data_IF_167276010729
#
_entry.id   IF_167276010729
#
_cell.length_a   1.000
_cell.length_b   1.000
_cell.length_c   1.000
_cell.angle_alpha   90.00
_cell.angle_beta   90.00
_cell.angle_gamma   90.00
#
_symmetry.space_group_name_H-M   'P 1'
#
loop_
_entity.id
_entity.type
_entity.pdbx_description
1 polymer ?
#
# COMPACT_ATOMS: atom_id res chain seq x y z
N UNK A 1 26.06 -1.53 3.14
CA UNK A 1 26.45 -1.79 4.53
C UNK A 1 26.20 -0.45 5.90
N UNK A 2 26.45 0.69 5.45
CA UNK A 2 26.32 1.30 6.36
C UNK A 2 25.12 2.34 6.43
N UNK A 3 23.85 1.97 5.27
CA UNK A 3 22.39 2.17 5.20
C UNK A 3 21.89 1.04 5.90
N UNK A 4 22.61 0.18 6.49
CA UNK A 4 21.72 -0.98 6.98
C UNK A 4 22.12 -0.58 9.01
N UNK A 5 23.72 -0.19 9.16
CA UNK A 5 23.88 0.04 10.22
C UNK A 5 22.87 1.22 10.84
N UNK A 6 22.79 2.14 10.12
CA UNK A 6 21.76 3.26 10.72
C UNK A 6 20.20 3.13 10.58
N UNK A 7 19.68 1.64 9.97
CA UNK A 7 18.35 1.37 9.58
C UNK A 7 18.35 1.06 11.20
N UNK A 8 16.88 1.62 11.74
CA UNK A 8 16.59 0.95 13.06
C UNK A 8 15.48 -0.30 12.88
N UNK A 9 16.13 -1.07 13.77
CA UNK A 9 15.34 -2.75 13.88
C UNK A 9 13.99 -2.62 13.34
N UNK A 10 13.09 -1.49 13.78
CA UNK A 10 11.47 -1.55 13.41
C UNK A 10 11.53 -1.13 12.10
N UNK A 11 12.69 -0.43 11.31
CA UNK A 11 12.47 0.20 10.05
C UNK A 11 12.96 -0.85 8.53
N UNK A 12 12.44 0.19 7.41
CA UNK A 12 12.47 -0.74 6.45
C UNK A 12 13.22 0.73 5.51
N UNK A 13 13.96 -0.35 4.25
CA UNK A 13 14.45 0.47 3.38
C UNK A 13 14.15 0.14 1.67
N UNK A 14 13.69 1.25 0.89
CA UNK A 14 12.78 1.30 -0.30
C UNK A 14 14.23 1.75 -1.32
N UNK A 15 14.26 0.84 -2.55
CA UNK A 15 15.44 1.67 -3.71
C UNK A 15 15.04 1.24 -4.86
N UNK A 16 14.42 2.46 -5.52
CA UNK A 16 13.92 2.44 -6.77
C UNK A 16 15.05 2.07 -7.64
N UNK A 17 15.07 1.05 -8.59
CA UNK A 17 15.82 0.42 -9.60
C UNK A 17 15.39 0.38 -10.84
N UNK A 18 15.97 0.50 -11.73
CA UNK A 18 15.25 -0.57 -13.06
C UNK A 18 15.65 -1.58 -13.77
N UNK A 19 15.28 -1.77 -14.75
CA UNK A 19 15.53 -3.42 -15.36
C UNK A 19 16.92 -3.97 -15.06
N UNK A 20 17.90 -2.95 -15.48
CA UNK A 20 19.21 -2.73 -16.19
C UNK A 20 19.90 -3.88 -14.92
N UNK A 21 20.39 -3.23 -13.36
CA UNK A 21 20.27 -3.25 -12.25
C UNK A 21 19.56 -4.00 -11.54
N UNK A 22 18.22 -4.49 -11.40
CA UNK A 22 17.84 -4.96 -10.32
C UNK A 22 18.20 -6.08 -9.83
N UNK A 23 18.61 -7.39 -11.13
CA UNK A 23 18.59 -8.75 -10.42
C UNK A 23 20.10 -8.36 -9.98
N UNK A 24 21.38 -7.81 -10.11
CA UNK A 24 22.60 -7.68 -9.68
C UNK A 24 22.09 -6.76 -7.83
N UNK A 25 21.32 -6.09 -8.02
CA UNK A 25 21.11 -5.36 -7.01
C UNK A 25 20.31 -6.25 -5.92
N UNK A 26 19.12 -6.89 -6.03
CA UNK A 26 18.96 -7.76 -5.26
C UNK A 26 19.88 -9.01 -4.53
N UNK A 27 20.42 -9.13 -5.51
CA UNK A 27 21.31 -10.06 -4.84
C UNK A 27 22.63 -9.49 -3.74
N UNK A 28 23.09 -8.50 -4.31
CA UNK A 28 24.11 -7.57 -2.74
C UNK A 28 22.92 -7.08 -1.86
N UNK A 29 21.34 -6.37 -2.10
CA UNK A 29 20.46 -6.52 -0.73
C UNK A 29 19.98 -7.90 0.56
N UNK A 30 19.81 -8.79 -0.72
CA UNK A 30 20.15 -10.80 0.18
C UNK A 30 21.06 -10.26 0.65
N UNK A 31 22.89 -9.96 -0.10
CA UNK A 31 23.90 -10.45 1.28
C UNK A 31 23.78 -9.52 2.13
N UNK A 32 23.81 -8.45 1.96
CA UNK A 32 23.66 -7.08 2.90
C UNK A 32 22.28 -7.12 4.44
N UNK A 33 21.13 -7.04 3.73
CA UNK A 33 20.10 -7.33 4.78
C UNK A 33 19.88 -8.61 4.85
N UNK A 34 19.54 -9.50 4.46
CA UNK A 34 19.25 -11.75 4.22
C UNK A 34 18.44 -11.38 3.75
N UNK A 35 18.41 -12.21 2.59
CA UNK A 35 16.75 -12.84 1.91
C UNK A 35 15.82 -12.77 2.63
N UNK A 36 15.73 -13.34 4.14
CA UNK A 36 14.45 -13.48 4.89
C UNK A 36 14.06 -12.38 5.49
N UNK A 37 14.45 -11.02 4.85
CA UNK A 37 14.10 -9.64 5.21
C UNK A 37 14.10 -8.93 3.69
N UNK A 38 13.63 -9.74 3.11
CA UNK A 38 12.82 -9.19 1.72
C UNK A 38 11.54 -9.50 2.32
N UNK A 39 10.83 -8.15 2.39
CA UNK A 39 9.42 -7.78 1.77
C UNK A 39 8.50 -7.97 1.37
N UNK A 40 8.94 -7.09 -0.12
CA UNK A 40 7.97 -7.21 -1.55
C UNK A 40 9.37 -6.53 -2.57
N UNK A 41 8.69 -6.92 -3.86
CA UNK A 41 9.62 -6.33 -4.67
C UNK A 41 8.06 -6.14 -5.90
N UNK A 42 8.18 -4.50 -5.87
CA UNK A 42 6.98 -3.61 -6.25
C UNK A 42 7.40 -3.42 -7.78
N UNK A 43 6.43 -3.69 -8.68
CA UNK A 43 6.50 -3.60 -10.57
C UNK A 43 6.29 -1.77 -9.89
N UNK A 44 6.78 -0.56 -10.67
CA UNK A 44 6.36 0.82 -10.51
C UNK A 44 5.98 1.06 -11.53
N UNK A 45 4.27 1.32 -12.20
CA UNK A 45 4.70 1.92 -13.53
C UNK A 45 4.80 3.09 -13.56
N UNK A 46 5.72 3.94 -14.07
CA UNK A 46 6.18 5.49 -14.29
C UNK A 46 5.88 6.19 -15.75
N UNK A 47 5.62 5.08 -16.80
CA UNK A 47 6.10 5.70 -17.85
C UNK A 47 4.63 4.54 -18.29
N UNK A 48 3.56 5.17 -18.33
CA UNK A 48 2.53 4.16 -18.76
C UNK A 48 2.21 4.47 -20.08
N UNK A 49 2.88 5.05 -21.05
CA UNK A 49 2.96 5.04 -22.36
C UNK A 49 4.26 4.15 -23.08
N UNK A 50 4.65 3.43 -22.39
CA UNK A 50 6.04 3.14 -23.00
C UNK A 50 7.06 4.16 -23.45
N UNK A 51 8.24 3.69 -23.23
CA UNK A 51 9.31 4.01 -23.87
C UNK A 51 9.21 3.77 -25.18
N UNK A 52 8.99 4.09 -26.28
CA UNK A 52 9.33 3.54 -27.32
C UNK A 52 10.42 4.06 -28.72
N UNK A 53 11.58 4.09 -27.81
CA UNK A 53 12.59 4.44 -28.45
C UNK A 53 13.14 3.11 -28.10
N UNK A 54 13.29 2.50 -29.37
CA UNK A 54 13.62 0.99 -28.40
C UNK A 54 13.46 -0.21 -29.98
N UNK A 55 14.10 -1.42 -29.99
CA UNK A 55 13.72 -2.81 -30.85
C UNK A 55 12.99 -3.73 -29.66
N UNK A 56 11.79 -4.37 -29.78
CA UNK A 56 11.20 -4.93 -28.15
C UNK A 56 10.16 -4.19 -27.49
N UNK A 57 10.23 -4.65 -26.23
CA UNK A 57 8.84 -4.19 -25.82
C UNK A 57 8.75 -2.57 -25.34
N UNK A 58 8.40 -2.15 -25.29
CA UNK A 58 7.80 -0.71 -24.84
C UNK A 58 7.92 -0.38 -23.03
N UNK A 59 9.24 -0.36 -22.55
CA UNK A 59 9.25 -0.33 -20.69
C UNK A 59 8.61 0.70 -20.30
N UNK A 60 7.75 0.27 -19.60
CA UNK A 60 7.03 1.42 -18.73
C UNK A 60 6.88 0.93 -17.66
N UNK A 61 7.55 0.44 -16.91
CA UNK A 61 7.70 0.94 -15.14
C UNK A 61 9.28 0.18 -14.74
N UNK A 62 9.46 0.27 -13.59
CA UNK A 62 10.95 0.83 -12.96
C UNK A 62 9.79 -0.78 -11.74
N UNK A 63 11.58 -1.28 -10.86
CA UNK A 63 11.28 -1.80 -9.47
C UNK A 63 11.08 -1.20 -8.74
N UNK A 64 11.14 -1.34 -7.09
CA UNK A 64 11.22 -0.86 -5.79
C UNK A 64 11.30 -2.13 -4.75
N UNK A 65 12.75 -2.29 -4.72
CA UNK A 65 12.91 -3.17 -3.87
C UNK A 65 12.49 -2.79 -2.38
N UNK A 66 12.11 -3.56 -1.57
CA UNK A 66 11.69 -3.47 0.19
C UNK A 66 12.50 -4.31 0.77
N UNK A 67 13.26 -4.21 1.85
CA UNK A 67 13.61 -4.54 2.85
C UNK A 67 13.07 -4.56 4.45
N UNK A 68 13.31 -5.34 5.30
CA UNK A 68 13.27 -4.80 6.52
C UNK A 68 14.71 -4.86 6.94
N UNK A 69 15.02 -4.35 8.31
CA UNK A 69 16.03 -4.23 9.39
C UNK A 69 15.95 -5.91 9.99
N UNK A 70 14.81 -6.13 10.18
CA UNK A 70 14.81 -7.09 10.68
C UNK A 70 12.77 -7.59 10.34
N UNK A 71 12.62 -8.22 8.83
CA UNK A 71 11.26 -8.43 9.23
C UNK A 71 10.34 -8.88 10.18
N UNK A 72 10.59 -9.76 11.47
CA UNK A 72 9.63 -9.94 12.48
C UNK A 72 9.53 -8.88 13.51
N UNK A 73 10.41 -7.55 13.33
CA UNK A 73 9.63 -6.48 13.98
C UNK A 73 9.91 -4.87 13.46
N UNK A 74 9.94 -5.27 12.10
CA UNK A 74 9.69 -4.07 10.91
C UNK A 74 7.73 -4.17 11.15
N UNK A 75 7.89 -2.17 11.46
CA UNK A 75 6.62 -1.91 11.99
C UNK A 75 6.06 -1.25 10.41
N UNK A 76 6.74 -1.65 9.25
CA UNK A 76 5.98 -1.59 7.77
C UNK A 76 4.62 -2.27 8.00
N UNK A 77 3.54 -1.63 7.79
CA UNK A 77 1.86 -1.58 7.64
C UNK A 77 1.85 -1.67 5.82
N UNK A 78 1.98 -2.49 5.05
CA UNK A 78 1.25 -2.34 3.53
C UNK A 78 0.04 -2.52 3.27
N UNK A 79 -0.70 -2.05 4.01
CA UNK A 79 -2.37 -1.78 3.73
C UNK A 79 -2.41 -0.23 3.71
N UNK A 80 -3.12 0.23 2.69
CA UNK A 80 -3.83 1.29 3.00
C UNK A 80 -5.65 1.75 2.72
N UNK A 81 -5.98 2.79 3.17
CA UNK A 81 -7.24 2.86 3.31
C UNK A 81 -8.04 3.18 1.78
N UNK A 82 -6.86 3.75 1.22
CA UNK A 82 -7.09 4.47 -0.91
C UNK A 82 -6.86 3.41 -1.26
N UNK A 83 -6.14 2.03 -1.01
CA UNK A 83 -7.14 0.63 -1.98
C UNK A 83 -8.36 0.07 -1.22
N UNK A 84 -8.95 0.76 -0.65
CA UNK A 84 -10.66 -0.09 -0.52
C UNK A 84 -11.79 0.95 -1.53
N UNK A 85 -11.91 0.10 -2.67
CA UNK A 85 -12.71 0.82 -3.54
C UNK A 85 -14.56 1.09 -2.98
N UNK A 86 -15.00 2.28 -2.59
CA UNK A 86 -16.12 1.89 -2.39
C UNK A 86 -17.26 1.26 -3.02
N UNK A 87 -16.92 1.23 -4.09
CA UNK A 87 -17.82 0.62 -5.58
C UNK A 87 -18.10 -0.98 -4.99
N UNK A 88 -17.43 -1.75 -4.30
CA UNK A 88 -16.85 -3.21 -4.26
C UNK A 88 -18.03 -3.47 -2.90
N UNK A 89 -18.81 -2.34 -2.27
CA UNK A 89 -19.82 -2.29 -1.62
C UNK A 89 -21.13 -1.12 -1.78
N UNK A 90 -22.05 -2.53 -2.90
CA UNK A 90 -23.16 -1.48 -3.70
C UNK A 90 -24.74 -1.57 -2.75
N UNK A 91 -24.09 -2.33 -1.42
CA UNK A 91 -25.53 -2.56 -0.68
C UNK A 91 -25.23 -1.29 0.50
N UNK A 92 -26.71 -0.93 1.16
CA UNK A 92 -26.48 0.31 1.95
C UNK A 92 -27.49 -0.24 2.81
N UNK A 93 -27.77 -0.20 4.12
CA UNK A 93 -28.52 -0.05 4.90
C UNK A 93 -29.83 1.29 5.45
N UNK A 94 -30.77 1.42 6.15
CA UNK A 94 -31.47 2.49 6.07
C UNK A 94 -31.12 3.85 6.62
N UNK A 95 -29.72 3.55 7.66
CA UNK A 95 -28.49 4.70 8.10
C UNK A 95 -27.76 4.83 7.18
N UNK A 96 -27.63 4.51 6.05
CA UNK A 96 -26.83 4.68 4.75
C UNK A 96 -25.60 4.34 5.30
N UNK A 97 -25.16 3.07 6.15
CA UNK A 97 -24.14 1.90 5.97
C UNK A 97 -23.67 0.89 5.09
N UNK A 98 -22.24 1.22 4.30
CA UNK A 98 -22.88 0.53 3.23
C UNK A 98 -21.80 -0.85 3.49
N UNK A 99 -22.39 -2.24 2.63
CA UNK A 99 -21.58 -3.11 2.86
C UNK A 99 -22.05 -4.25 1.65
N UNK A 100 -20.95 -5.34 1.26
CA UNK A 100 -21.80 -6.08 0.22
C UNK A 100 -21.75 -8.05 0.81
N UNK A 101 -22.21 -8.80 0.21
CA UNK A 101 -22.28 -9.92 0.51
C UNK A 101 -21.17 -10.62 0.68
N UNK A 102 -20.18 -11.30 1.35
CA UNK A 102 -19.36 -12.04 1.16
C UNK A 102 -19.40 -13.41 1.35
N UNK A 103 -19.92 -14.58 0.56
CA UNK A 103 -20.19 -16.15 1.47
C UNK A 103 -19.79 -16.68 2.90
N UNK A 104 -20.26 -16.56 3.29
CA UNK A 104 -19.63 -17.09 5.06
C UNK A 104 -19.12 -18.38 4.39
N UNK A 105 -19.52 -19.33 3.58
CA UNK A 105 -18.68 -20.48 3.22
C UNK A 105 -16.98 -20.01 2.76
N UNK A 106 -16.04 -20.64 3.34
CA UNK A 106 -14.83 -20.60 3.07
C UNK A 106 -14.62 -21.29 0.82
N UNK A 107 -13.88 -20.13 0.13
CA UNK A 107 -13.88 -20.32 -1.27
C UNK A 107 -12.71 -21.40 -1.45
N UNK A 108 -11.57 -21.24 -0.89
CA UNK A 108 -10.40 -21.72 -0.40
C UNK A 108 -10.69 -23.64 -0.41
N UNK A 109 -10.56 -24.37 -1.34
CA UNK A 109 -10.41 -25.81 -1.27
C UNK A 109 -9.61 -26.31 0.06
N UNK A 110 -8.28 -26.19 0.39
CA UNK A 110 -7.83 -26.28 1.04
C UNK A 110 -8.28 -26.22 2.63
N UNK A 111 -8.89 -25.69 2.66
CA UNK A 111 -9.93 -25.42 3.74
C UNK A 111 -10.89 -26.17 3.59
N UNK A 112 -11.41 -27.47 4.19
CA UNK A 112 -12.03 -28.59 4.28
C UNK A 112 -12.31 -29.18 5.44
N UNK A 113 -13.43 -30.28 5.65
CA UNK A 113 -13.51 -30.91 6.58
C UNK A 113 -12.37 -31.56 7.48
N UNK A 114 -11.71 -31.88 6.70
CA UNK A 114 -10.65 -33.00 7.18
C UNK A 114 -9.45 -31.51 7.58
N UNK A 115 -8.86 -30.56 7.17
CA UNK A 115 -8.02 -29.73 7.10
C UNK A 115 -8.48 -28.63 8.36
N UNK A 116 -9.37 -28.61 8.77
CA UNK A 116 -10.55 -27.66 9.88
C UNK A 116 -11.77 -28.21 9.90
N UNK A 117 -11.79 -29.55 10.77
CA UNK A 117 -12.71 -29.94 11.38
C UNK A 117 -13.96 -29.13 11.90
N UNK A 118 -13.35 -28.10 13.17
CA UNK A 118 -14.06 -27.28 14.10
C UNK A 118 -15.00 -26.65 13.07
N UNK A 119 -14.70 -26.30 11.67
CA UNK A 119 -15.42 -25.16 10.86
C UNK A 119 -16.29 -25.76 10.20
N UNK A 120 -16.82 -27.30 9.56
CA UNK A 120 -17.76 -28.13 9.10
C UNK A 120 -18.77 -28.04 10.36
N UNK A 121 -19.75 -27.75 9.98
CA UNK A 121 -21.30 -27.47 11.23
C UNK A 121 -21.88 -26.85 10.71
N UNK A 122 -23.47 -27.97 11.06
CA UNK A 122 -24.89 -26.81 10.57
C UNK A 122 -25.14 -25.62 11.27
N UNK A 123 -25.45 -25.04 10.12
CA UNK A 123 -25.95 -23.30 10.66
C UNK A 123 -27.47 -23.62 10.17
N UNK A 124 -28.53 -22.71 11.14
CA UNK A 124 -29.85 -22.31 11.30
C UNK A 124 -30.11 -21.28 10.34
N UNK A 125 -30.88 -20.92 9.48
CA UNK A 125 -31.06 -19.65 9.00
C UNK A 125 -32.50 -19.12 8.40
N UNK A 126 -33.49 -18.47 8.65
CA UNK A 126 -34.99 -18.17 7.90
C UNK A 126 -34.54 -17.34 6.62
N UNK A 127 -34.70 -18.19 5.39
CA UNK A 127 -34.59 -16.87 4.76
C UNK A 127 -35.71 -16.04 4.36
N UNK A 128 -36.57 -16.35 4.71
CA UNK A 128 -37.92 -14.93 5.21
C UNK A 128 -37.15 -13.77 5.78
N UNK A 129 -37.13 -13.76 7.21
CA UNK A 129 -35.78 -12.82 7.95
C UNK A 129 -34.77 -12.36 7.77
N UNK A 130 -33.74 -13.51 7.17
CA UNK A 130 -32.56 -13.67 6.98
C UNK A 130 -31.85 -13.83 7.96
N UNK A 131 -32.14 -14.37 9.30
CA UNK A 131 -31.67 -14.87 10.56
C UNK A 131 -31.02 -15.61 9.99
N UNK A 132 -29.68 -16.06 11.08
CA UNK A 132 -28.94 -16.72 11.07
C UNK A 132 -27.98 -17.20 12.69
N UNK A 133 -28.11 -18.24 12.84
CA UNK A 133 -28.04 -18.73 14.49
C UNK A 133 -27.29 -19.98 14.24
N UNK A 134 -26.82 -20.51 15.26
CA UNK A 134 -25.92 -21.69 15.38
C UNK A 134 -26.79 -22.88 16.21
N UNK A 135 -28.28 -22.53 16.37
CA UNK A 135 -28.83 -23.53 17.31
C UNK A 135 -30.35 -23.91 16.29
N UNK A 136 -30.89 -24.08 15.93
CA UNK A 136 -32.59 -24.00 15.48
C UNK A 136 -33.10 -23.36 16.31
N UNK A 137 -33.76 -22.26 16.08
CA UNK A 137 -35.20 -21.37 15.84
C UNK A 137 -36.35 -21.86 14.96
N UNK A 138 -37.46 -21.42 15.05
CA UNK A 138 -39.18 -21.55 14.98
C UNK A 138 -38.61 -20.95 13.29
N UNK A 139 -38.90 -21.34 12.48
CA UNK A 139 -38.79 -20.82 11.11
C UNK A 139 -37.58 -21.55 10.04
N UNK A 140 -36.51 -21.86 10.96
CA UNK A 140 -34.84 -22.18 10.41
C UNK A 140 -34.68 -23.64 9.63
N UNK A 141 -34.13 -23.20 8.68
CA UNK A 141 -33.99 -24.71 7.88
C UNK A 141 -32.36 -24.82 8.65
N UNK A 142 -31.87 -25.79 8.22
CA UNK A 142 -30.57 -26.53 8.28
C UNK A 142 -29.91 -25.85 7.25
N UNK A 143 -28.76 -25.54 7.23
CA UNK A 143 -27.68 -24.73 6.17
C UNK A 143 -26.36 -25.33 6.38
N UNK A 144 -25.36 -26.27 5.43
CA UNK A 144 -24.62 -26.93 5.22
C UNK A 144 -23.68 -26.19 4.74
N UNK A 145 -22.51 -25.98 5.01
CA UNK A 145 -21.30 -25.44 3.95
C UNK A 145 -21.17 -26.74 3.03
N UNK A 146 -21.51 -25.78 1.37
CA UNK A 146 -21.32 -26.66 0.73
C UNK A 146 -20.47 -26.02 -0.65
N UNK A 147 -19.69 -26.34 -1.48
CA UNK A 147 -19.79 -26.07 -3.12
C UNK A 147 -20.77 -25.92 -3.51
N UNK A 148 -21.13 -25.29 -4.67
CA UNK A 148 -22.19 -25.06 -5.84
C UNK A 148 -22.35 -26.28 -6.22
N UNK A 149 -21.37 -27.69 -6.75
CA UNK A 149 -21.43 -28.69 -6.81
C UNK A 149 -21.92 -29.91 -5.93
N UNK A 150 -21.87 -29.32 -4.57
CA UNK A 150 -22.53 -30.03 -3.64
C UNK A 150 -21.47 -30.45 -2.75
N UNK A 151 -19.92 -30.48 -2.94
CA UNK A 151 -19.16 -31.08 -1.92
C UNK A 151 -19.23 -30.11 -1.01
N UNK A 152 -18.81 -30.76 0.42
CA UNK A 152 -18.22 -30.30 1.66
C UNK A 152 -17.20 -29.29 1.88
N UNK A 153 -17.61 -28.43 2.45
CA UNK A 153 -16.98 -26.90 2.52
C UNK A 153 -16.91 -27.00 4.19
N UNK A 154 -16.32 -25.98 4.51
CA UNK A 154 -16.42 -25.11 5.66
C UNK A 154 -16.75 -23.80 5.83
N UNK A 155 -16.86 -23.37 6.52
CA UNK A 155 -17.43 -21.63 6.79
C UNK A 155 -15.56 -21.21 7.13
N UNK A 156 -16.06 -19.94 7.01
CA UNK A 156 -15.08 -18.64 7.48
C UNK A 156 -14.98 -18.35 8.78
N UNK A 157 -15.81 -18.85 9.96
CA UNK A 157 -16.23 -18.61 11.22
C UNK A 157 -16.68 -19.99 11.95
N UNK A 158 -16.22 -19.45 13.09
CA UNK A 158 -16.22 -20.91 14.01
C UNK A 158 -17.96 -20.31 14.42
N UNK A 159 -18.20 -21.27 15.56
CA UNK A 159 -19.79 -21.22 16.60
C UNK A 159 -19.98 -20.05 17.09
N UNK A 160 -18.98 -19.46 17.87
CA UNK A 160 -18.68 -18.60 19.08
C UNK A 160 -18.65 -17.16 18.24
N UNK A 161 -17.78 -16.76 17.48
CA UNK A 161 -18.28 -15.78 16.13
C UNK A 161 -19.40 -15.60 15.23
N UNK A 162 -20.02 -16.79 15.26
CA UNK A 162 -21.50 -16.67 14.69
C UNK A 162 -22.58 -15.93 15.53
N UNK A 163 -22.43 -17.08 16.95
CA UNK A 163 -23.28 -16.35 17.84
C UNK A 163 -23.16 -14.94 18.39
N UNK A 164 -21.68 -14.52 18.57
CA UNK A 164 -21.30 -13.09 18.96
C UNK A 164 -21.68 -12.22 18.16
N UNK A 165 -21.57 -12.31 16.65
CA UNK A 165 -21.62 -11.27 15.59
C UNK A 165 -22.85 -11.85 14.19
N UNK A 166 -24.25 -12.85 14.93
CA UNK A 166 -25.33 -13.13 14.08
C UNK A 166 -26.00 -11.81 13.32
N UNK A 167 -25.73 -10.67 14.06
CA UNK A 167 -26.22 -9.21 12.92
C UNK A 167 -25.68 -9.20 12.20
N UNK A 168 -24.19 -9.32 11.83
CA UNK A 168 -23.42 -9.57 10.54
C UNK A 168 -23.76 -10.24 9.55
N UNK A 169 -24.64 -11.25 9.73
CA UNK A 169 -25.00 -12.42 8.53
C UNK A 169 -25.97 -12.34 8.54
N UNK A 170 -26.34 -12.69 7.40
CA UNK A 170 -28.03 -12.76 6.36
C UNK A 170 -27.96 -14.28 5.53
N UNK A 171 -28.76 -15.34 5.59
CA UNK A 171 -29.50 -15.90 4.59
C UNK A 171 -30.60 -15.77 3.98
N UNK A 172 -30.28 -16.43 2.73
CA UNK A 172 -31.30 -16.00 1.67
C UNK A 172 -30.82 -17.13 0.42
N UNK A 173 -32.27 -17.24 -0.13
CA UNK A 173 -32.45 -18.29 -1.36
C UNK A 173 -31.61 -18.16 -2.32
N UNK A 174 -30.62 -19.26 -3.19
CA UNK A 174 -29.96 -18.86 -4.33
C UNK A 174 -30.11 -19.72 -5.08
N UNK A 175 -29.85 -19.88 -6.28
CA UNK A 175 -29.79 -20.22 -7.36
C UNK A 175 -28.65 -21.19 -7.98
N UNK A 176 -28.47 -22.49 -7.49
CA UNK A 176 -26.97 -23.02 -7.23
C UNK A 176 -27.02 -23.94 -9.00
N UNK A 177 -25.92 -24.74 -8.65
CA UNK A 177 -25.81 -25.50 -9.92
C UNK A 177 -27.20 -26.78 -9.97
N UNK A 178 -27.23 -27.29 -8.40
CA UNK A 178 -28.03 -28.26 -8.26
C UNK A 178 -29.97 -27.92 -8.09
N UNK A 179 -29.96 -26.85 -8.50
CA UNK A 179 -31.22 -26.36 -7.86
C UNK A 179 -31.28 -25.54 -6.75
N UNK A 180 -32.12 -24.52 -6.64
CA UNK A 180 -32.38 -23.50 -5.10
C UNK A 180 -31.47 -24.22 -3.94
N UNK A 181 -31.60 -23.15 -3.28
CA UNK A 181 -30.82 -23.84 -2.13
C UNK A 181 -30.57 -22.29 -0.79
N UNK A 182 -30.52 -22.37 0.41
CA UNK A 182 -30.35 -21.13 1.35
C UNK A 182 -28.76 -21.17 1.69
N UNK A 183 -28.11 -20.10 0.94
CA UNK A 183 -26.49 -20.04 1.64
C UNK A 183 -26.33 -18.89 2.43
N UNK A 184 -25.48 -18.85 2.99
CA UNK A 184 -25.43 -17.79 4.51
C UNK A 184 -24.03 -16.90 3.79
N UNK A 185 -24.66 -15.62 4.38
CA UNK A 185 -23.71 -14.60 3.84
C UNK A 185 -23.28 -13.46 4.84
N UNK A 186 -22.07 -13.09 4.97
CA UNK A 186 -21.32 -12.01 5.71
C UNK A 186 -22.11 -10.68 5.48
N UNK A 187 -22.77 -9.78 5.96
CA UNK A 187 -22.60 -8.35 5.90
C UNK A 187 -20.78 -7.87 5.78
N UNK A 188 -20.26 -7.49 5.02
CA UNK A 188 -18.81 -6.89 4.70
C UNK A 188 -19.01 -6.06 4.67
N UNK A 189 -18.38 -4.90 5.71
CA UNK A 189 -19.07 -3.55 6.23
C UNK A 189 -17.75 -2.58 5.30
N UNK A 190 -17.99 -1.85 4.72
CA UNK A 190 -17.07 -0.41 4.18
C UNK A 190 -16.74 0.25 5.56
N UNK A 191 -17.19 0.60 6.50
CA UNK A 191 -16.57 1.03 7.63
C UNK A 191 -17.02 0.15 8.63
N UNK A 192 -16.21 -0.06 9.31
CA UNK A 192 -16.39 -0.58 10.97
C UNK A 192 -16.14 -0.01 11.85
N UNK A 193 -17.22 0.13 12.87
CA UNK A 193 -16.62 0.72 14.30
C UNK A 193 -16.10 0.13 14.66
N UNK A 194 -15.69 -0.99 14.83
CA UNK A 194 -14.49 -1.80 15.30
C UNK A 194 -13.17 -1.25 14.98
N UNK A 195 -13.00 -0.57 14.07
CA UNK A 195 -11.57 -0.84 12.94
C UNK A 195 -11.33 1.22 13.43
N UNK A 196 -10.57 1.32 14.10
CA UNK A 196 -10.73 2.91 14.40
C UNK A 196 -9.50 3.04 12.91
N UNK A 197 -10.02 4.08 12.36
CA UNK A 197 -8.99 4.68 10.79
C UNK A 197 -9.74 3.89 9.69
N UNK A 198 -11.19 3.42 9.84
CA UNK A 198 -11.63 2.96 8.55
C UNK A 198 -11.33 1.21 8.31
N UNK A 199 -11.71 0.95 7.11
CA UNK A 199 -11.10 -0.31 6.70
C UNK A 199 -9.75 0.07 5.73
N UNK A 200 -9.02 -1.24 5.80
CA UNK A 200 -7.48 -1.08 5.45
C UNK A 200 -7.50 -2.17 3.87
N UNK A 201 -7.11 -2.28 2.74
CA UNK A 201 -6.46 -3.06 2.26
C UNK A 201 -5.25 -3.22 2.04
N UNK A 202 -4.88 -4.33 2.24
CA UNK A 202 -3.57 -4.90 1.40
C UNK A 202 -2.98 -4.27 -0.12
N UNK A 203 -2.23 -3.47 -0.10
CA UNK A 203 -1.10 -3.31 -1.12
C UNK A 203 -0.59 -3.74 -2.31
N UNK A 204 -1.36 -3.70 -3.54
CA UNK A 204 -0.49 -4.65 -4.43
C UNK A 204 0.92 -4.36 -5.04
N UNK A 205 1.38 -5.39 -5.59
CA UNK A 205 3.04 -5.31 -5.69
C UNK A 205 3.25 -5.00 -7.19
N UNK A 206 2.05 -4.40 -7.89
CA UNK A 206 2.00 -3.25 -9.20
C UNK A 206 1.11 -2.05 -8.42
N UNK A 207 2.28 -1.06 -8.65
CA UNK A 207 1.80 0.17 -8.63
C UNK A 207 1.31 0.97 -9.82
N UNK A 208 0.26 1.53 -9.92
CA UNK A 208 -0.03 2.34 -11.23
C UNK A 208 0.04 4.05 -11.45
N UNK A 209 0.91 4.38 -12.52
CA UNK A 209 0.60 5.87 -12.58
C UNK A 209 -0.38 6.32 -12.13
N UNK A 210 -1.51 6.16 -12.18
CA UNK A 210 -2.81 6.70 -11.10
C UNK A 210 -2.91 6.72 -9.93
N UNK A 211 -2.06 6.39 -9.48
CA UNK A 211 -2.18 5.76 -8.01
C UNK A 211 -1.14 6.52 -7.18
N UNK A 212 -0.29 6.60 -8.05
CA UNK A 212 1.39 6.98 -7.89
C UNK A 212 2.26 8.53 -8.52
N UNK A 213 1.42 8.78 -9.25
CA UNK A 213 2.19 9.91 -10.35
C UNK A 213 3.10 8.90 -11.37
N UNK A 214 3.23 9.59 -12.47
CA UNK A 214 4.46 9.27 -13.48
C UNK A 214 5.49 10.37 -13.55
N UNK A 215 6.48 10.01 -14.25
CA UNK A 215 7.34 10.64 -14.66
C UNK A 215 7.01 12.17 -15.09
N UNK A 216 5.66 12.49 -16.03
CA UNK A 216 4.82 13.63 -16.70
C UNK A 216 4.84 14.43 -15.05
N UNK A 217 4.16 13.72 -14.40
CA UNK A 217 3.65 14.16 -12.98
C UNK A 217 5.00 14.73 -12.26
N UNK A 218 6.00 13.99 -12.01
CA UNK A 218 7.36 14.70 -11.20
C UNK A 218 7.72 15.83 -11.85
N UNK A 219 7.74 15.76 -13.21
CA UNK A 219 8.55 17.01 -13.67
C UNK A 219 7.94 18.01 -13.73
N UNK A 220 6.27 18.23 -13.85
CA UNK A 220 5.61 19.25 -13.34
C UNK A 220 5.65 19.48 -11.98
N UNK A 221 5.69 18.65 -11.39
CA UNK A 221 6.04 18.77 -9.45
C UNK A 221 6.77 19.71 -9.22
N UNK A 222 8.42 19.23 -9.95
CA UNK A 222 9.05 20.43 -9.72
C UNK A 222 9.53 21.76 -10.29
N UNK A 223 8.63 21.32 -11.61
CA UNK A 223 8.50 22.59 -12.44
C UNK A 223 7.67 23.91 -11.82
N UNK A 224 7.20 23.38 -11.55
CA UNK A 224 5.63 24.65 -10.83
C UNK A 224 6.03 25.11 -8.99
N UNK A 225 7.74 24.71 -8.60
CA UNK A 225 8.16 25.51 -7.99
C UNK A 225 9.43 26.19 -8.24
N UNK A 226 10.28 25.19 -9.14
CA UNK A 226 11.73 25.77 -9.12
C UNK A 226 12.23 26.04 -10.80
N UNK A 227 10.90 25.33 -11.57
CA UNK A 227 11.25 25.27 -13.23
C UNK A 227 12.21 23.93 -13.99
N UNK A 228 12.58 23.94 -15.16
CA UNK A 228 12.96 22.80 -15.32
C UNK A 228 13.91 22.63 -15.06
N UNK A 229 14.47 22.16 -13.84
CA UNK A 229 16.15 22.01 -13.41
C UNK A 229 16.58 20.40 -13.19
N UNK A 230 16.01 19.63 -13.31
CA UNK A 230 16.32 18.33 -13.03
C UNK A 230 15.54 17.75 -14.33
N UNK A 231 16.48 16.51 -14.84
CA UNK A 231 15.55 16.10 -16.23
C UNK A 231 14.96 14.08 -15.51
N UNK A 232 14.97 13.81 -14.05
CA UNK A 232 14.38 12.76 -13.88
C UNK A 232 14.10 12.57 -12.42
N UNK A 233 13.26 13.58 -11.73
CA UNK A 233 12.61 13.63 -10.66
C UNK A 233 11.12 11.88 -10.12
N UNK A 234 11.59 11.86 -9.37
CA UNK A 234 10.26 10.84 -9.08
C UNK A 234 9.01 11.49 -8.16
N UNK A 235 8.41 11.23 -8.32
CA UNK A 235 6.49 11.88 -8.47
C UNK A 235 6.33 11.73 -6.63
N UNK A 236 5.75 12.58 -6.43
CA UNK A 236 5.88 12.90 -4.43
C UNK A 236 4.55 11.66 -4.20
N UNK A 237 3.68 11.46 -5.30
CA UNK A 237 2.96 10.38 -4.85
C UNK A 237 3.31 8.84 -4.56
N UNK A 238 4.40 8.90 -5.13
CA UNK A 238 5.54 7.20 -4.99
C UNK A 238 5.55 7.27 -3.91
N UNK A 239 6.18 8.49 -3.40
CA UNK A 239 7.27 8.68 -1.84
C UNK A 239 5.77 8.64 -0.68
N UNK A 240 5.34 9.58 -1.23
CA UNK A 240 3.94 9.19 0.20
C UNK A 240 3.57 8.14 -0.01
N UNK A 241 2.65 7.48 -0.56
CA UNK A 241 2.75 5.79 -0.57
C UNK A 241 3.55 5.12 0.46
N UNK A 242 4.53 5.47 -0.15
CA UNK A 242 5.93 4.52 0.90
C UNK A 242 5.41 5.26 2.60
N UNK A 243 5.84 6.55 2.79
CA UNK A 243 5.23 6.97 4.18
C UNK A 243 4.10 6.77 4.82
N UNK A 244 3.10 6.56 4.04
CA UNK A 244 2.06 5.67 4.12
C UNK A 244 2.00 4.66 4.45
N UNK A 245 2.79 3.78 4.60
CA UNK A 245 3.19 2.09 5.07
C UNK A 245 4.13 2.50 6.48
N UNK A 246 4.55 3.52 7.11
CA UNK A 246 5.21 4.01 8.07
C UNK A 246 4.70 4.89 9.56
N UNK A 247 4.97 4.60 10.62
CA UNK A 247 4.45 5.25 11.54
C UNK A 247 4.58 7.12 10.96
N UNK A 248 3.69 7.83 11.48
CA UNK A 248 3.39 9.14 11.43
C UNK A 248 4.49 10.30 12.59
N UNK A 249 5.22 10.01 12.53
CA UNK A 249 6.78 10.46 13.70
C UNK A 249 8.14 9.45 12.84
N UNK A 250 8.18 9.30 11.79
CA UNK A 250 9.06 8.35 11.13
C UNK A 250 10.21 8.89 11.08
N UNK A 251 11.80 8.96 11.58
CA UNK A 251 12.49 9.50 10.50
C UNK A 251 13.13 8.81 9.06
N UNK A 252 13.07 9.80 8.49
CA UNK A 252 13.19 9.32 6.80
C UNK A 252 14.95 9.85 6.14
N UNK A 253 15.25 8.89 6.04
CA UNK A 253 17.16 9.19 5.29
C UNK A 253 16.78 8.82 3.99
N UNK A 254 17.07 10.10 2.85
CA UNK A 254 17.40 9.64 1.62
C UNK A 254 18.87 10.20 1.45
N UNK A 255 19.91 9.18 1.00
CA UNK A 255 21.13 9.54 0.87
C UNK A 255 21.34 9.59 -0.77
N UNK A 256 20.47 9.39 -1.46
CA UNK A 256 20.13 9.70 -3.12
C UNK A 256 19.24 11.07 -3.27
N UNK A 257 19.16 11.35 -2.37
CA UNK A 257 18.06 12.94 -2.57
C UNK A 257 17.61 13.69 -4.17
N UNK A 258 19.07 13.47 -5.11
CA UNK A 258 18.70 14.07 -5.97
C UNK A 258 18.13 15.50 -6.62
N UNK A 259 16.55 15.33 -6.72
CA UNK A 259 15.89 16.67 -6.57
C UNK A 259 15.07 17.03 -5.66
N UNK A 260 15.52 16.13 -4.41
CA UNK A 260 14.55 16.46 -3.10
C UNK A 260 13.29 16.32 -3.18
N UNK A 261 12.63 15.08 -3.74
CA UNK A 261 11.43 14.45 -3.75
C UNK A 261 10.99 13.99 -2.54
N UNK A 262 11.80 13.36 -1.89
CA UNK A 262 11.79 12.88 -0.54
C UNK A 262 11.12 13.79 0.38
N UNK A 263 12.65 15.25 0.65
CA UNK A 263 11.97 15.95 1.75
C UNK A 263 10.06 16.82 1.30
N UNK A 264 10.48 17.02 -0.21
CA UNK A 264 8.72 18.05 -0.59
C UNK A 264 7.56 16.53 -0.16
N UNK A 265 7.79 15.29 -0.19
CA UNK A 265 7.08 14.43 0.11
C UNK A 265 6.48 13.92 1.58
N UNK A 266 7.65 14.11 2.53
CA UNK A 266 7.69 14.28 3.87
C UNK A 266 7.01 15.78 4.10
N UNK A 267 6.83 17.01 3.68
CA UNK A 267 6.36 17.77 3.96
C UNK A 267 4.92 17.62 3.57
N UNK A 268 4.49 17.55 2.21
CA UNK A 268 2.58 16.99 1.94
C UNK A 268 2.46 16.01 3.21
N UNK A 269 3.07 14.79 3.45
CA UNK A 269 2.44 13.82 4.00
C UNK A 269 1.99 14.20 5.60
N UNK A 270 2.94 15.16 6.25
CA UNK A 270 2.69 15.91 7.50
C UNK A 270 1.54 16.42 7.67
N UNK A 271 1.62 17.32 6.30
CA UNK A 271 0.60 18.16 6.04
C UNK A 271 -1.11 17.13 5.94
N UNK A 272 -0.76 16.29 5.49
CA UNK A 272 -2.46 15.73 4.98
C UNK A 272 -2.59 14.89 6.18
N UNK A 273 -1.71 14.09 6.72
CA UNK A 273 -1.76 13.30 8.53
C UNK A 273 -1.88 13.83 9.16
N UNK A 274 -1.20 15.28 9.73
CA UNK A 274 -0.89 15.73 11.07
C UNK A 274 0.47 15.11 11.75
N UNK A 275 0.89 13.96 10.64
CA UNK A 275 2.59 13.56 11.27
C UNK A 275 3.18 14.39 11.20
N UNK A 276 4.33 14.14 12.49
CA UNK A 276 6.02 14.82 12.42
C UNK A 276 7.26 13.37 11.99
N UNK A 277 7.20 13.14 10.90
CA UNK A 277 8.04 12.89 10.04
C UNK A 277 9.24 13.64 9.59
N UNK A 278 10.31 13.28 10.03
CA UNK A 278 11.57 13.84 9.58
C UNK A 278 12.53 13.83 8.49
N UNK A 279 12.72 14.47 7.32
CA UNK A 279 13.87 14.00 6.30
C UNK A 279 15.31 14.36 6.50
N UNK A 280 15.93 13.42 6.39
CA UNK A 280 17.57 13.71 6.18
C UNK A 280 17.59 13.61 4.69
N UNK A 281 18.17 14.73 3.88
CA UNK A 281 18.05 14.48 2.90
C UNK A 281 19.97 14.91 2.39
N UNK A 282 20.22 14.13 1.63
CA UNK A 282 21.79 13.84 1.44
C UNK A 282 22.23 13.90 0.08
N UNK A 283 23.08 14.92 -0.76
CA UNK A 283 23.15 14.98 -1.95
C UNK A 283 24.74 14.89 -2.25
N UNK A 284 25.88 14.91 -3.22
CA UNK A 284 27.28 15.05 -3.57
C UNK A 284 26.92 16.36 -3.97
N UNK A 285 27.81 16.82 -3.59
CA UNK A 285 28.17 18.50 -4.06
C UNK A 285 28.97 18.44 -5.77
N UNK A 286 28.20 17.19 -6.56
CA UNK A 286 28.09 17.08 -8.25
C UNK A 286 27.98 18.58 -8.79
N UNK A 287 28.70 18.84 -9.70
CA UNK A 287 28.24 20.33 -10.48
C UNK A 287 27.61 19.66 -11.09
N UNK A 288 26.43 20.68 -11.93
CA UNK A 288 25.56 20.89 -12.95
C UNK A 288 25.92 20.81 -14.23
N UNK A 289 25.60 20.20 -15.24
CA UNK A 289 26.08 20.41 -16.47
C UNK A 289 25.90 21.87 -17.30
N UNK A 290 27.46 22.43 -17.70
CA UNK A 290 27.77 23.96 -18.12
C UNK A 290 26.57 23.81 -19.57
N UNK A 291 25.50 25.30 -19.44
CA UNK A 291 24.95 25.34 -19.87
C UNK A 291 22.93 24.91 -19.86
N UNK A 292 23.03 23.57 -19.10
CA UNK A 292 21.60 23.57 -18.53
C UNK A 292 21.04 24.45 -18.03
N UNK A 293 19.59 23.93 -18.12
CA UNK A 293 18.70 25.31 -17.47
C UNK A 293 18.50 24.88 -15.79
N UNK A 294 19.57 24.12 -15.36
CA UNK A 294 19.69 24.53 -13.58
C UNK A 294 21.08 25.32 -13.66
N UNK A 295 21.72 25.39 -14.49
CA UNK A 295 23.27 25.88 -14.51
C UNK A 295 22.79 27.71 -14.38
N UNK A 296 22.10 27.67 -15.75
CA UNK A 296 21.56 28.86 -16.15
C UNK A 296 20.97 29.65 -15.40
N UNK A 297 19.98 28.74 -14.49
CA UNK A 297 18.95 29.65 -12.68
C UNK A 297 20.04 29.54 -11.70
N UNK A 298 21.45 29.63 -11.99
CA UNK A 298 22.14 29.35 -11.13
C UNK A 298 22.76 28.58 -10.01
N UNK A 299 21.45 27.11 -10.22
CA UNK A 299 21.95 26.14 -9.48
C UNK A 299 23.06 25.06 -9.76
N UNK A 300 24.16 25.75 -9.22
CA UNK A 300 25.73 25.17 -9.46
C UNK A 300 25.80 23.72 -9.34
N UNK A 301 25.14 23.11 -8.01
CA UNK A 301 25.58 21.84 -7.76
C UNK A 301 23.98 21.34 -7.80
N UNK A 302 24.01 19.50 -7.75
CA UNK A 302 22.79 18.95 -7.72
C UNK A 302 22.22 19.01 -6.15
N UNK A 303 23.33 19.76 -5.50
CA UNK A 303 22.54 20.16 -3.80
C UNK A 303 22.06 21.35 -3.54
N UNK A 304 22.40 22.36 -4.98
CA UNK A 304 21.24 23.29 -5.11
C UNK A 304 20.27 23.47 -5.30
N UNK A 305 20.06 22.41 -6.49
CA UNK A 305 18.42 22.09 -7.09
C UNK A 305 17.70 21.50 -5.39
N UNK A 306 18.14 20.55 -5.29
CA UNK A 306 17.42 20.24 -3.63
C UNK A 306 17.15 20.92 -2.97
N UNK A 307 17.88 21.99 -2.76
CA UNK A 307 17.85 23.36 -1.66
C UNK A 307 16.65 24.09 -2.10
N UNK A 308 17.04 24.30 -3.28
CA UNK A 308 15.76 25.31 -4.53
C UNK A 308 14.43 24.80 -4.01
N UNK A 309 14.49 23.41 -4.39
CA UNK A 309 13.01 22.42 -4.17
C UNK A 309 12.57 22.77 -2.76
N UNK A 310 13.47 22.67 -1.96
CA UNK A 310 12.84 22.32 -0.46
C UNK A 310 12.72 23.41 0.07
N UNK A 311 12.95 24.45 -0.24
CA UNK A 311 13.16 26.21 0.29
C UNK A 311 11.70 26.73 -0.40
N UNK A 312 11.34 26.26 -1.59
CA UNK A 312 9.74 26.76 -1.71
C UNK A 312 8.83 26.26 -1.58
N UNK A 313 9.39 24.26 -1.25
CA UNK A 313 8.42 23.75 -0.71
C UNK A 313 7.77 24.35 1.05
N UNK A 314 9.27 24.39 1.78
CA UNK A 314 8.97 25.05 2.88
C UNK A 314 8.39 26.22 3.21
N UNK A 315 8.51 27.02 1.96
CA UNK A 315 7.38 28.69 2.00
C UNK A 315 6.52 28.17 1.71
N UNK A 316 5.85 27.51 1.45
CA UNK A 316 4.21 26.61 0.71
C UNK A 316 3.62 26.30 1.72
N UNK A 317 4.46 25.43 2.80
CA UNK A 317 3.74 24.45 3.78
C UNK A 317 3.61 25.20 5.03
N UNK A 318 4.57 26.22 5.42
CA UNK A 318 4.74 27.02 6.60
C UNK A 318 6.18 26.60 7.09
N UNK A 319 7.21 26.39 7.01
CA UNK A 319 8.40 26.70 7.06
C UNK A 319 8.95 24.95 7.35
N UNK A 320 9.96 24.71 8.39
CA UNK A 320 10.31 22.81 8.70
C UNK A 320 11.73 22.58 8.01
N UNK A 321 12.19 23.41 7.13
CA UNK A 321 13.16 23.84 6.73
C UNK A 321 14.95 23.62 7.64
N UNK A 322 15.43 23.03 7.63
CA UNK A 322 16.53 23.45 8.59
C UNK A 322 17.78 23.21 7.66
N UNK A 323 18.96 23.95 7.19
CA UNK A 323 20.16 23.63 6.38
C UNK A 323 20.98 23.58 6.83
N UNK A 324 21.56 22.12 7.31
CA UNK A 324 22.97 22.19 8.57
C UNK A 324 24.26 21.73 7.49
N UNK A 325 24.90 23.26 7.19
CA UNK A 325 26.14 23.46 7.51
C UNK A 325 27.27 23.16 7.78
N UNK A 326 27.66 21.97 7.58
CA UNK A 326 28.93 21.31 7.85
C UNK A 326 29.36 20.53 7.20
N UNK A 327 30.93 20.01 7.25
CA UNK A 327 31.66 18.67 6.76
C UNK A 327 31.37 18.05 7.78
N UNK A 328 31.02 16.71 7.38
CA UNK A 328 30.51 15.92 8.43
C UNK A 328 32.06 14.98 8.32
N UNK A 329 32.59 15.02 9.09
CA UNK A 329 33.99 14.69 9.31
C UNK A 329 35.77 15.61 9.34
N UNK A 330 36.07 15.86 10.29
CA UNK A 330 37.48 15.90 9.97
C UNK A 330 38.12 14.33 10.45
#
# INVERSE_FOLDING_TARGET
VAAREVLAETGAIWVSIDDHEVAHLRLLMDEVYGEQNLLAQVVVNLNPKGRQLGRGFATSHEYLLVYARDARRCVLDATSPDAVDPRDFPLAVADGRRFRHLPLRNTNKKFNPVTAPTLHFTVWGDPESGRVGTTPFDGAVEIGPVFGDGRPAVWRWSRPLIDERADDLVCRRVQGRLGERVDVFQRDWLHRDDVPGGRRKKLRTIWLAEEVGSTDTAVQELKDLVGHVFESPKPTGLVRRILGTMPDDAVVLDFFAGSGTTGHAVALQNLADGGTRRCLSVNSAEPTRPGSNAHTAGLLTVADITRARLRAVAETVGGGLEEVQGRIGA
#
